data_IF_462638046360
#
_entry.id   IF_462638046360
#
_cell.length_a   1.000
_cell.length_b   1.000
_cell.length_c   1.000
_cell.angle_alpha   90.00
_cell.angle_beta   90.00
_cell.angle_gamma   90.00
#
_symmetry.space_group_name_H-M   'P 1'
#
loop_
_entity.id
_entity.type
_entity.pdbx_description
1 polymer ?
#
# COMPACT_ATOMS: atom_id res chain seq x y z
N UNK A 1 7.16 3.73 6.15
CA UNK A 1 5.81 5.23 6.08
C UNK A 1 4.63 4.32 6.69
N UNK A 2 3.44 4.63 7.28
CA UNK A 2 2.55 4.40 7.28
C UNK A 2 1.58 5.37 5.89
N UNK A 3 0.12 4.55 6.21
CA UNK A 3 -0.57 5.42 4.52
C UNK A 3 -1.23 6.59 4.84
N UNK A 4 -1.33 6.91 6.12
CA UNK A 4 -1.65 8.71 6.50
C UNK A 4 -0.56 9.20 6.38
N UNK A 5 0.48 8.73 6.85
CA UNK A 5 2.08 9.41 6.32
C UNK A 5 2.08 9.75 5.11
N UNK A 6 1.87 8.46 3.72
CA UNK A 6 2.33 8.86 2.98
C UNK A 6 0.63 9.80 2.06
N UNK A 7 -0.01 9.75 2.52
CA UNK A 7 -1.09 10.80 2.36
C UNK A 7 -0.64 12.01 2.42
N UNK A 8 -0.15 12.62 3.39
CA UNK A 8 0.07 13.69 4.21
C UNK A 8 1.73 14.01 3.02
N UNK A 9 2.62 13.03 3.18
CA UNK A 9 3.69 13.37 1.99
C UNK A 9 3.00 13.64 0.40
N UNK A 10 2.02 13.19 0.11
CA UNK A 10 1.84 13.63 -1.43
C UNK A 10 1.01 14.36 -1.44
N UNK A 11 0.78 15.44 -0.49
CA UNK A 11 -0.09 16.85 -0.44
C UNK A 11 -1.50 16.52 0.02
N UNK A 12 -2.04 15.74 0.31
CA UNK A 12 -3.32 15.60 1.53
C UNK A 12 -3.43 16.43 2.68
N UNK A 13 -4.47 17.08 3.37
CA UNK A 13 -4.72 17.39 4.26
C UNK A 13 -4.40 16.79 5.91
N UNK A 14 -3.93 16.62 6.84
CA UNK A 14 -4.27 15.45 8.15
C UNK A 14 -5.41 15.16 8.24
N UNK A 15 -6.76 15.77 8.09
CA UNK A 15 -8.08 15.70 8.08
C UNK A 15 -8.45 14.35 7.26
N UNK A 16 -7.91 14.73 5.70
CA UNK A 16 -7.82 13.52 4.93
C UNK A 16 -7.30 12.64 5.07
N UNK A 17 -6.58 12.46 5.47
CA UNK A 17 -5.06 11.32 5.59
C UNK A 17 -6.25 10.58 6.87
N UNK A 18 -6.55 11.05 7.76
CA UNK A 18 -6.55 10.42 8.99
C UNK A 18 -8.01 9.86 8.32
N UNK A 19 -8.85 10.48 7.80
CA UNK A 19 -10.59 9.93 7.53
C UNK A 19 -10.15 8.81 6.54
N UNK A 20 -9.35 9.03 5.52
CA UNK A 20 -8.90 7.56 4.34
C UNK A 20 -8.51 6.66 5.19
N UNK A 21 -7.36 6.71 6.10
CA UNK A 21 -6.75 6.04 7.10
C UNK A 21 -7.71 4.99 7.50
N UNK A 22 -8.40 5.90 8.58
CA UNK A 22 -9.86 5.35 9.03
C UNK A 22 -10.76 4.61 8.73
N UNK A 23 -11.03 5.13 7.29
CA UNK A 23 -11.78 4.28 6.35
C UNK A 23 -11.44 3.17 5.80
N UNK A 24 -10.24 2.82 5.49
CA UNK A 24 -9.38 1.70 5.23
C UNK A 24 -9.42 0.79 6.80
N UNK A 25 -8.95 0.92 7.45
CA UNK A 25 -8.69 0.19 9.01
C UNK A 25 -10.58 -0.17 9.87
N UNK A 26 -11.28 0.95 9.54
CA UNK A 26 -12.47 0.71 10.24
C UNK A 26 -13.86 0.41 9.46
N UNK A 27 -14.70 1.26 8.61
CA UNK A 27 -15.80 0.76 7.90
C UNK A 27 -15.44 0.27 6.85
N UNK A 28 -14.89 0.31 5.65
CA UNK A 28 -14.43 -0.43 4.47
C UNK A 28 -13.61 -2.01 4.89
N UNK A 29 -12.89 -2.24 6.18
CA UNK A 29 -12.64 -3.44 6.65
C UNK A 29 -13.80 -4.14 6.73
N UNK A 30 -14.54 -3.53 8.16
CA UNK A 30 -15.92 -4.08 8.55
C UNK A 30 -16.45 -4.60 7.63
N UNK A 31 -16.80 -3.96 6.68
CA UNK A 31 -17.65 -4.07 5.34
C UNK A 31 -17.46 -5.23 4.60
N UNK A 32 -16.55 -5.21 4.52
CA UNK A 32 -16.02 -5.96 4.00
C UNK A 32 -15.48 -7.34 4.58
N UNK A 33 -15.26 -7.61 6.05
CA UNK A 33 -16.10 -9.21 6.74
C UNK A 33 -16.62 -9.49 7.19
N UNK A 34 -17.78 -9.02 7.09
CA UNK A 34 -19.51 -9.04 7.09
C UNK A 34 -19.92 -9.30 5.88
N UNK A 35 -19.27 -9.28 4.38
CA UNK A 35 -19.56 -9.50 3.21
C UNK A 35 -18.61 -10.95 2.86
N UNK A 36 -17.94 -11.29 3.73
CA UNK A 36 -17.11 -12.46 3.40
C UNK A 36 -15.96 -12.27 2.04
N UNK A 37 -15.44 -11.09 2.40
CA UNK A 37 -14.65 -10.50 1.16
C UNK A 37 -13.55 -10.84 1.45
N UNK A 38 -13.01 -10.92 2.85
CA UNK A 38 -11.48 -10.97 3.17
C UNK A 38 -11.62 -11.56 4.81
N UNK A 39 -11.20 -12.01 5.40
CA UNK A 39 -11.20 -12.74 6.74
C UNK A 39 -10.39 -11.42 7.99
N UNK A 40 -9.77 -10.49 7.83
CA UNK A 40 -9.39 -9.35 8.44
C UNK A 40 -9.58 -8.21 7.81
N UNK A 41 -8.76 -6.92 8.38
CA UNK A 41 -8.12 -5.62 7.89
C UNK A 41 -8.22 -5.47 6.21
N UNK A 42 -8.45 -4.45 5.92
CA UNK A 42 -8.41 -4.06 4.81
C UNK A 42 -6.59 -3.54 4.59
N UNK A 43 -6.25 -2.98 5.68
CA UNK A 43 -4.70 -2.38 5.93
C UNK A 43 -3.61 -3.76 6.01
N UNK A 44 -4.14 -5.08 6.00
CA UNK A 44 -3.37 -6.56 6.22
C UNK A 44 -2.96 -7.09 4.77
N UNK A 45 -4.20 -6.86 3.86
CA UNK A 45 -3.48 -7.26 2.14
C UNK A 45 -2.43 -6.64 1.77
N UNK A 46 -1.29 -7.74 1.63
CA UNK A 46 0.05 -7.43 0.83
C UNK A 46 -0.19 -7.23 -0.29
N UNK A 47 -0.94 -7.83 -1.09
CA UNK A 47 -0.93 -7.82 -2.72
C UNK A 47 -1.80 -6.58 -3.39
N UNK A 48 -1.48 -6.44 -3.54
CA UNK A 48 -1.63 -5.30 -4.79
C UNK A 48 -3.40 -5.96 -5.66
N UNK A 49 -2.83 -7.00 -6.22
CA UNK A 49 -3.91 -7.67 -7.20
C UNK A 49 -5.24 -7.81 -5.97
N UNK A 50 -4.98 -8.95 -4.62
CA UNK A 50 -5.78 -9.20 -3.54
C UNK A 50 -6.35 -8.11 -3.30
N UNK A 51 -6.00 -6.81 -2.88
CA UNK A 51 -6.62 -5.62 -2.43
C UNK A 51 -7.68 -4.91 -3.79
N UNK A 52 -7.40 -5.41 -4.93
CA UNK A 52 -8.03 -5.08 -6.37
C UNK A 52 -9.22 -5.95 -5.93
N UNK A 53 -9.22 -7.01 -5.93
CA UNK A 53 -10.58 -8.16 -5.87
C UNK A 53 -11.72 -7.87 -4.82
N UNK A 54 -10.68 -7.36 -3.51
CA UNK A 54 -11.63 -6.89 -2.18
C UNK A 54 -12.57 -5.58 -2.93
N UNK A 55 -11.85 -4.69 -3.55
CA UNK A 55 -12.45 -3.59 -4.00
C UNK A 55 -13.44 -3.65 -4.77
N UNK A 56 -13.01 -4.64 -6.08
CA UNK A 56 -14.54 -5.20 -6.87
C UNK A 56 -15.62 -5.36 -6.15
N UNK A 57 -15.18 -6.24 -5.03
CA UNK A 57 -16.96 -6.77 -4.57
C UNK A 57 -17.41 -6.11 -3.03
N UNK A 58 -16.44 -5.12 -2.80
CA UNK A 58 -17.10 -4.05 -2.09
C UNK A 58 -17.53 -3.03 -2.75
N UNK A 59 -17.62 -2.65 -4.20
CA UNK A 59 -18.19 -1.41 -4.61
C UNK A 59 -19.49 -1.93 -4.84
N UNK A 60 -20.13 -3.31 -4.78
CA UNK A 60 -20.99 -3.48 -5.63
C UNK A 60 -22.24 -4.21 -4.07
N UNK A 61 -21.51 -3.88 -3.15
CA UNK A 61 -22.53 -3.85 -1.38
C UNK A 61 -23.35 -2.46 -1.67
N UNK A 62 -25.03 -2.91 -1.29
CA UNK A 62 -25.56 -1.68 -1.52
C UNK A 62 -25.28 -0.49 -0.01
N UNK A 63 -24.47 -1.50 1.01
CA UNK A 63 -24.08 -0.28 2.09
C UNK A 63 -22.76 0.83 1.70
N UNK A 64 -21.59 0.06 1.25
CA UNK A 64 -21.12 0.96 0.34
C UNK A 64 -21.59 1.56 -0.82
N UNK A 65 -22.20 1.76 -1.45
CA UNK A 65 -23.20 2.36 -2.76
C UNK A 65 -23.51 3.50 -1.81
N UNK A 66 -24.46 3.04 -1.09
CA UNK A 66 -25.10 4.25 -0.20
C UNK A 66 -24.42 5.64 0.77
N UNK A 67 -23.17 4.73 1.47
CA UNK A 67 -22.43 5.12 2.39
C UNK A 67 -21.79 6.55 1.74
N UNK A 68 -20.86 5.09 0.58
CA UNK A 68 -20.24 6.51 -0.63
C UNK A 68 -20.60 7.41 -1.24
N UNK A 69 -22.09 7.32 -1.66
CA UNK A 69 -22.88 9.01 -2.16
C UNK A 69 -22.90 9.65 -1.17
N UNK A 70 -23.40 9.24 -0.06
CA UNK A 70 -23.47 10.31 1.69
C UNK A 70 -22.19 11.37 1.83
N UNK A 71 -20.85 10.19 1.76
CA UNK A 71 -19.83 10.71 1.94
C UNK A 71 -18.95 11.32 0.68
N UNK A 72 -19.68 11.86 -0.31
CA UNK A 72 -19.49 12.64 -1.68
C UNK A 72 -17.94 11.78 -1.85
N UNK A 73 -18.00 10.60 -2.44
CA UNK A 73 -17.30 9.90 -3.16
C UNK A 73 -15.91 9.51 -1.83
N UNK A 74 -15.88 9.71 -1.14
CA UNK A 74 -14.63 9.76 0.14
C UNK A 74 -14.26 8.27 -0.11
N UNK A 75 -14.99 7.38 0.17
CA UNK A 75 -14.30 5.90 0.36
C UNK A 75 -14.20 5.27 -1.13
N UNK A 76 -14.26 5.58 -2.16
CA UNK A 76 -13.56 5.61 -3.28
C UNK A 76 -12.59 6.23 -3.00
N UNK A 77 -12.47 7.40 -2.99
CA UNK A 77 -11.10 7.75 -3.06
C UNK A 77 -9.82 7.30 -2.06
N UNK A 78 -10.64 6.87 -0.98
CA UNK A 78 -9.70 6.13 0.06
C UNK A 78 -9.06 4.94 -0.19
N UNK A 79 -10.06 4.08 -1.00
CA UNK A 79 -9.59 3.12 -1.51
C UNK A 79 -8.42 3.25 -3.10
N UNK A 80 -8.82 3.85 -3.98
CA UNK A 80 -7.82 4.03 -5.05
C UNK A 80 -6.18 5.17 -4.45
N UNK A 81 -6.20 5.73 -3.13
CA UNK A 81 -5.31 6.06 -3.10
C UNK A 81 -4.80 5.03 -2.06
N UNK A 82 -5.27 3.86 -1.52
CA UNK A 82 -4.42 3.05 -0.78
C UNK A 82 -3.98 1.96 -1.80
N UNK A 83 -4.87 1.74 -2.83
CA UNK A 83 -4.05 1.37 -4.42
C UNK A 83 -2.75 1.98 -4.61
N UNK A 84 -2.59 3.14 -4.63
CA UNK A 84 -1.57 3.59 -5.16
C UNK A 84 -0.76 3.62 -4.09
N UNK A 85 -0.87 3.80 -2.81
CA UNK A 85 0.27 3.70 -1.58
C UNK A 85 0.69 2.15 -1.58
N UNK A 86 0.06 1.36 -1.87
CA UNK A 86 0.60 -0.44 -2.01
C UNK A 86 1.55 0.13 -3.43
N UNK A 87 1.52 0.21 -4.55
CA UNK A 87 2.06 0.30 -5.36
C UNK A 87 3.22 0.77 -5.49
N UNK A 88 3.06 2.14 -4.67
CA UNK A 88 4.43 2.75 -4.41
C UNK A 88 5.55 2.52 -3.38
N UNK A 89 4.68 1.38 -2.36
CA UNK A 89 5.55 0.55 -1.06
C UNK A 89 5.87 -0.75 -2.16
N UNK A 90 5.76 -0.93 -3.14
CA UNK A 90 6.16 -2.26 -3.67
C UNK A 90 7.12 -2.13 -4.87
N UNK A 91 7.22 -0.72 -5.61
CA UNK A 91 7.93 -0.42 -6.04
C UNK A 91 9.35 0.54 -5.54
N UNK A 92 9.03 0.94 -4.39
CA UNK A 92 10.50 0.77 -3.76
C UNK A 92 11.22 0.22 -3.00
N UNK A 93 10.49 -1.28 -2.39
CA UNK A 93 10.62 -2.63 -1.50
C UNK A 93 11.98 -3.12 -3.12
N UNK A 94 11.08 -3.40 -3.81
CA UNK A 94 11.85 -4.03 -5.09
C UNK A 94 13.58 -3.14 -5.60
N UNK A 95 13.11 -1.37 -5.76
CA UNK A 95 14.16 -0.68 -6.14
C UNK A 95 15.21 -1.15 -4.74
N UNK A 96 14.99 -1.11 -3.55
CA UNK A 96 15.75 -1.15 -2.51
C UNK A 96 16.07 -2.38 -2.79
N UNK A 97 16.04 -3.65 -3.28
CA UNK A 97 16.69 -4.77 -3.21
C UNK A 97 17.76 -5.54 -3.97
N UNK A 98 17.20 -4.19 -5.44
CA UNK A 98 17.99 -3.94 -6.72
C UNK A 98 19.91 -3.50 -5.90
N UNK A 99 19.32 -2.40 -5.59
CA UNK A 99 20.39 -1.50 -4.62
C UNK A 99 21.55 -2.39 -3.99
N UNK A 100 20.84 -3.15 -2.88
CA UNK A 100 21.90 -3.76 -2.40
C UNK A 100 22.55 -4.57 -2.81
N UNK A 101 22.30 -5.48 -4.01
CA UNK A 101 22.60 -6.68 -4.86
C UNK A 101 24.08 -5.73 -5.35
N UNK A 102 23.62 -4.39 -5.98
CA UNK A 102 24.76 -3.56 -6.72
C UNK A 102 25.57 -3.57 -5.78
N UNK A 103 25.88 -2.58 -4.66
CA UNK A 103 26.34 -2.40 -3.58
C UNK A 103 27.54 -3.58 -3.12
N UNK A 104 26.51 -4.88 -2.88
CA UNK A 104 27.31 -6.32 -2.63
C UNK A 104 28.70 -6.63 -3.61
N UNK A 105 28.16 -6.84 -4.52
CA UNK A 105 29.30 -7.01 -5.88
C UNK A 105 30.40 -5.89 -6.11
N UNK A 106 30.10 -4.36 -5.95
CA UNK A 106 31.35 -3.46 -6.21
C UNK A 106 32.18 -3.69 -5.05
N UNK A 107 31.65 -4.49 -3.79
CA UNK A 107 32.62 -4.53 -2.55
C UNK A 107 33.48 -5.72 -2.91
N UNK A 108 32.88 -7.15 -3.60
CA UNK A 108 33.57 -8.33 -3.93
C UNK A 108 34.46 -8.38 -5.20
N UNK A 109 34.18 -7.24 -5.90
CA UNK A 109 35.28 -7.34 -6.88
C UNK A 109 36.72 -6.41 -6.35
N UNK A 110 36.13 -5.32 -5.34
CA UNK A 110 37.26 -4.32 -5.01
C UNK A 110 38.11 -5.19 -3.96
N UNK A 111 37.50 -6.15 -3.43
CA UNK A 111 38.99 -6.92 -2.11
C UNK A 111 39.19 -8.17 -3.10
N UNK A 112 38.38 -8.35 -4.67
CA UNK A 112 39.41 -9.43 -5.36
C UNK A 112 40.86 -8.73 -5.85
N UNK A 113 40.83 -7.91 -6.24
CA UNK A 113 41.61 -6.96 -7.10
C UNK A 113 42.71 -6.78 -6.09
N UNK A 114 42.55 -6.94 -4.99
CA UNK A 114 43.79 -6.89 -3.93
C UNK A 114 44.59 -8.20 -3.51
N UNK A 115 43.82 -9.10 -3.50
CA UNK A 115 44.58 -10.23 -3.47
C UNK A 115 45.23 -11.12 -4.42
N UNK A 116 45.21 -10.80 -5.86
CA UNK A 116 45.75 -10.84 -6.93
C UNK A 116 47.30 -10.44 -7.47
N UNK A 117 47.39 -9.27 -6.55
CA UNK A 117 48.99 -8.07 -6.51
C UNK A 117 50.45 -8.68 -5.80
N UNK A 118 49.73 -9.79 -4.73
CA UNK A 118 50.95 -10.33 -4.74
C UNK A 118 51.67 -11.85 -4.74
N UNK A 119 51.72 -11.77 -5.59
CA UNK A 119 53.07 -12.78 -6.71
C UNK A 119 54.05 -12.36 -7.37
#
# INVERSE_FOLDING_TARGET
MNFEQWLVSIGKSHKTAKNYSGAIKGGLSNWSVEAGLVEGSLSEIATIDDFRQVCHGLRQLDIYQARNTVGNGMYNAALNSYTDYLAEVTQNDLEQDIGQIVEDQLLTDTEKATLVNTR
#
